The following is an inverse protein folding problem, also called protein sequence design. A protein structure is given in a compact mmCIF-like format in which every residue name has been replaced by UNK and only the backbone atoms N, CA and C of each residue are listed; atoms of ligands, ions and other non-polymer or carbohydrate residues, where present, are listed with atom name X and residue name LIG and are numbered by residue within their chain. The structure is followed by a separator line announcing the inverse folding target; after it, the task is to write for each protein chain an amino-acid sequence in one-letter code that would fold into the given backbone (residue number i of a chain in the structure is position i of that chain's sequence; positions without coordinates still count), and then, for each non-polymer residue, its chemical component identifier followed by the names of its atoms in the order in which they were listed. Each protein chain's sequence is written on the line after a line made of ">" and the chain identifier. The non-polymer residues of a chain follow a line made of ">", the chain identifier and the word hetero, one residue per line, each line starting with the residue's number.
data_IF_340175805144
#
_entry.id   IF_340175805144
#
_cell.length_a   1.000
_cell.length_b   1.000
_cell.length_c   1.000
_cell.angle_alpha   90.00
_cell.angle_beta   90.00
_cell.angle_gamma   90.00
#
_symmetry.space_group_name_H-M   'P 1'
#
loop_
_entity.id
_entity.type
_entity.pdbx_description
1 polymer ?
#
# COMPACT_ATOMS: atom_id res chain seq x y z
N UNK A 1 -7.31 -14.40 26.86
CA UNK A 1 -7.65 -15.73 27.31
C UNK A 1 -7.02 -16.38 28.31
N UNK A 2 -7.43 -17.12 29.53
CA UNK A 2 -6.56 -17.35 30.69
C UNK A 2 -5.58 -17.98 29.99
N UNK A 3 -6.00 -19.58 29.29
CA UNK A 3 -4.68 -19.82 29.29
C UNK A 3 -2.96 -19.52 28.78
N UNK A 4 -3.07 -18.07 28.50
CA UNK A 4 -2.05 -17.33 28.31
C UNK A 4 -1.19 -16.84 29.70
N UNK A 5 -1.80 -17.25 30.53
CA UNK A 5 -0.57 -16.89 31.62
C UNK A 5 0.20 -17.34 32.41
N UNK A 6 0.71 -18.63 31.52
CA UNK A 6 1.84 -19.69 32.11
C UNK A 6 2.74 -19.51 30.73
N UNK A 7 2.13 -19.12 29.82
CA UNK A 7 3.55 -19.02 28.05
C UNK A 7 4.45 -18.55 27.90
N UNK A 8 6.04 -19.25 27.60
CA UNK A 8 7.08 -18.20 27.54
C UNK A 8 7.23 -17.65 26.38
N UNK A 9 7.31 -16.52 26.50
CA UNK A 9 7.86 -15.70 25.01
C UNK A 9 8.32 -16.33 24.80
N UNK A 10 9.17 -16.76 23.25
CA UNK A 10 10.31 -17.66 23.09
C UNK A 10 10.97 -16.63 21.74
N UNK A 11 10.23 -15.13 21.35
CA UNK A 11 10.49 -14.23 20.24
C UNK A 11 9.95 -13.18 20.46
N UNK A 12 10.65 -11.63 20.14
CA UNK A 12 9.82 -10.88 19.90
C UNK A 12 10.60 -10.28 18.86
N UNK A 13 9.98 -9.84 17.82
CA UNK A 13 10.39 -8.78 16.57
C UNK A 13 9.71 -7.63 16.71
N UNK A 14 10.12 -7.02 15.75
CA UNK A 14 9.59 -5.26 15.28
C UNK A 14 10.22 -5.23 13.93
N UNK A 15 9.06 -4.56 12.70
CA UNK A 15 9.50 -3.98 11.56
C UNK A 15 8.83 -2.80 11.19
N UNK A 16 9.38 -2.82 10.14
CA UNK A 16 9.09 -1.19 9.66
C UNK A 16 7.46 -1.62 8.57
N UNK A 17 6.38 -0.79 9.04
CA UNK A 17 5.08 -0.62 8.37
C UNK A 17 5.16 0.96 7.55
N UNK A 18 4.64 0.84 6.30
CA UNK A 18 4.26 2.05 5.57
C UNK A 18 3.01 2.49 5.75
N UNK A 19 2.64 3.50 6.64
CA UNK A 19 1.18 4.17 6.36
C UNK A 19 1.02 5.08 5.54
N UNK A 20 -0.03 5.12 4.99
CA UNK A 20 -0.75 6.13 4.25
C UNK A 20 -1.78 7.27 4.96
N UNK A 21 -2.02 8.53 4.73
CA UNK A 21 -2.98 9.34 5.47
C UNK A 21 -4.21 8.83 5.38
N UNK A 22 -4.60 8.14 4.50
CA UNK A 22 -6.00 7.49 4.16
C UNK A 22 -6.15 5.75 4.60
N UNK A 23 -5.15 5.46 5.24
CA UNK A 23 -5.08 3.78 5.18
C UNK A 23 -5.49 3.18 3.74
N UNK A 24 -5.47 3.41 2.83
CA UNK A 24 -5.26 3.30 1.80
C UNK A 24 -4.02 2.80 0.73
N UNK A 25 -3.79 1.57 0.04
CA UNK A 25 -2.33 1.62 -0.65
C UNK A 25 -2.52 2.80 -1.88
N UNK A 26 -1.02 2.62 -1.90
CA UNK A 26 -0.57 3.24 -3.21
C UNK A 26 -0.37 2.34 -4.02
N UNK A 27 -1.05 1.91 -5.32
CA UNK A 27 -1.03 1.17 -6.51
C UNK A 27 -0.97 1.92 -8.04
N UNK A 28 -0.34 1.63 -8.53
CA UNK A 28 -0.58 2.06 -9.99
C UNK A 28 0.66 2.92 -10.84
N UNK A 29 0.55 3.44 -11.72
CA UNK A 29 1.70 4.30 -12.44
C UNK A 29 2.05 5.44 -11.82
N UNK A 30 2.86 6.03 -11.70
CA UNK A 30 3.64 7.34 -11.52
C UNK A 30 2.71 8.65 -12.29
N UNK A 31 2.31 9.49 -11.74
CA UNK A 31 1.95 10.50 -12.08
C UNK A 31 3.15 11.32 -12.65
N UNK A 32 4.40 11.49 -11.99
CA UNK A 32 5.83 12.54 -11.88
C UNK A 32 6.54 11.49 -13.41
N UNK A 33 6.29 10.38 -13.27
CA UNK A 33 7.75 9.94 -14.33
C UNK A 33 6.94 9.22 -15.21
N UNK A 34 7.50 8.87 -16.43
CA UNK A 34 6.75 7.78 -17.16
C UNK A 34 7.17 6.36 -17.19
N UNK A 35 6.83 5.49 -16.85
CA UNK A 35 7.16 4.02 -16.56
C UNK A 35 7.02 3.26 -15.12
N UNK A 36 8.08 4.24 -14.16
CA UNK A 36 8.05 3.43 -12.85
C UNK A 36 6.62 3.27 -12.56
N UNK A 37 5.92 1.88 -11.58
CA UNK A 37 4.72 1.67 -10.95
C UNK A 37 4.93 1.75 -9.31
N UNK A 38 3.81 2.19 -8.49
CA UNK A 38 4.07 2.04 -6.94
C UNK A 38 3.32 0.50 -6.58
N UNK A 39 3.77 -0.25 -5.18
CA UNK A 39 2.95 -0.56 -4.66
C UNK A 39 3.24 -1.04 -3.53
N UNK A 40 2.52 0.38 -2.21
CA UNK A 40 3.38 0.51 -1.14
C UNK A 40 2.20 1.08 -0.59
N UNK A 41 2.83 1.45 0.82
CA UNK A 41 1.46 1.55 1.82
C UNK A 41 0.68 1.33 2.20
N UNK A 42 0.85 -0.02 2.73
CA UNK A 42 -0.37 -1.64 2.78
C UNK A 42 -0.92 -1.31 4.03
N UNK A 43 -0.66 -0.40 5.01
CA UNK A 43 -1.14 -0.59 6.02
C UNK A 43 -0.74 -2.14 7.21
N UNK A 44 -0.31 -2.83 6.67
CA UNK A 44 -0.30 -3.92 8.20
C UNK A 44 -1.16 -5.04 7.05
N UNK A 45 -1.74 -4.51 6.54
CA UNK A 45 -3.25 -5.89 5.93
C UNK A 45 -1.90 -6.65 4.25
N UNK A 46 -1.03 -5.93 4.00
CA UNK A 46 -0.36 -6.09 2.28
C UNK A 46 -0.38 -7.72 2.34
N UNK A 47 -0.01 -8.18 3.92
CA UNK A 47 0.78 -9.73 3.57
C UNK A 47 -0.46 -10.55 3.04
N UNK A 48 -1.66 -10.47 3.13
CA UNK A 48 -2.93 -11.35 2.63
C UNK A 48 -3.42 -11.09 1.33
N UNK A 49 -3.02 -9.91 0.81
CA UNK A 49 -3.49 -9.28 -0.78
C UNK A 49 -2.19 -9.47 -1.63
N UNK A 50 -1.21 -9.79 -0.96
CA UNK A 50 0.13 -9.70 -2.02
C UNK A 50 -0.10 -10.50 -3.58
N UNK A 51 -0.70 -11.70 -3.12
CA UNK A 51 -0.54 -12.48 -4.65
C UNK A 51 -1.63 -11.75 -5.47
N UNK A 52 -2.51 -11.15 -5.16
CA UNK A 52 -3.95 -10.44 -5.79
C UNK A 52 -3.11 -8.88 -6.09
N UNK A 53 -2.51 -8.30 -5.30
CA UNK A 53 -1.75 -7.04 -6.44
C UNK A 53 -0.86 -7.42 -7.11
N UNK A 54 -0.08 -8.60 -6.40
CA UNK A 54 1.24 -9.21 -7.60
C UNK A 54 0.72 -9.41 -8.97
N UNK A 55 -0.50 -9.95 -8.93
CA UNK A 55 -1.01 -10.05 -10.62
C UNK A 55 -1.22 -8.67 -10.77
N UNK A 56 -1.85 -8.39 -10.63
CA UNK A 56 -3.02 -7.16 -10.92
C UNK A 56 -1.70 -5.90 -11.17
N UNK A 57 -0.53 -5.60 -10.50
CA UNK A 57 0.56 -5.36 -11.45
C UNK A 57 1.29 -5.50 -12.63
N UNK A 58 1.65 -7.19 -12.41
CA UNK A 58 2.18 -7.75 -13.53
C UNK A 58 1.34 -7.52 -14.93
N UNK A 59 -0.24 -7.55 -14.51
CA UNK A 59 -0.84 -7.59 -16.19
C UNK A 59 -0.59 -5.91 -16.25
N UNK A 60 -1.50 -5.22 -15.57
CA UNK A 60 -0.55 -3.71 -15.99
C UNK A 60 0.42 -3.20 -16.74
N UNK A 61 1.98 -3.83 -16.04
CA UNK A 61 3.20 -3.39 -16.32
C UNK A 61 3.29 -4.30 -17.79
N UNK A 62 2.45 -5.50 -18.22
CA UNK A 62 3.14 -6.05 -19.31
C UNK A 62 2.11 -5.43 -20.38
N UNK A 63 0.46 -5.45 -20.04
CA UNK A 63 -0.10 -5.47 -21.29
C UNK A 63 -0.90 -3.65 -21.45
N UNK A 64 -0.47 -2.75 -20.06
CA UNK A 64 -1.11 -1.13 -19.86
C UNK A 64 -2.34 -1.52 -19.17
N UNK A 65 -3.11 -2.37 -18.81
CA UNK A 65 -4.45 -2.26 -18.68
C UNK A 65 -4.65 -3.47 -17.49
N UNK A 66 -5.50 -3.11 -16.63
CA UNK A 66 -5.98 -4.41 -15.59
C UNK A 66 -7.58 -4.63 -15.49
N UNK A 67 -8.53 -5.38 -15.07
CA UNK A 67 -9.85 -5.47 -14.93
C UNK A 67 -10.55 -4.79 -13.48
N UNK A 68 -9.03 -4.55 -12.46
CA UNK A 68 -9.17 -4.22 -11.43
C UNK A 68 -9.33 -2.51 -11.24
N UNK A 69 -10.05 -1.56 -10.53
CA UNK A 69 -10.53 -0.85 -10.41
C UNK A 69 -9.02 0.07 -9.38
N UNK A 70 -8.05 0.35 -10.18
CA UNK A 70 -6.82 0.90 -9.31
C UNK A 70 -6.42 2.22 -9.15
N UNK A 71 -7.88 3.01 -9.86
CA UNK A 71 -8.24 4.35 -9.46
C UNK A 71 -8.13 4.89 -8.19
N UNK A 72 -8.81 4.54 -7.33
CA UNK A 72 -8.76 5.00 -5.64
C UNK A 72 -7.43 4.65 -5.10
N UNK A 73 -6.79 3.92 -5.57
CA UNK A 73 -5.50 3.46 -5.23
C UNK A 73 -4.12 4.87 -5.73
N UNK A 74 -4.45 5.41 -6.67
CA UNK A 74 -3.61 6.30 -7.34
C UNK A 74 -2.92 7.24 -6.51
N UNK A 75 -1.81 7.36 -7.01
CA UNK A 75 -0.59 8.17 -6.07
C UNK A 75 -1.44 9.46 -6.21
N UNK A 76 -2.02 10.06 -7.26
CA UNK A 76 -2.62 11.32 -7.61
C UNK A 76 -3.81 11.69 -6.59
N UNK A 77 -4.21 10.66 -5.29
CA UNK A 77 -5.35 10.98 -4.71
C UNK A 77 -4.63 12.47 -3.91
N UNK A 78 -3.50 12.15 -3.73
CA UNK A 78 -2.98 13.09 -2.74
C UNK A 78 -2.98 14.24 -3.41
N UNK A 79 -2.63 14.86 -4.00
CA UNK A 79 -2.03 15.75 -5.06
C UNK A 79 -2.76 17.29 -4.57
N UNK A 80 -4.61 17.13 -4.63
CA UNK A 80 -4.91 17.99 -3.24
C UNK A 80 -4.57 18.42 -1.85
N UNK A 81 -4.22 17.65 -1.24
CA UNK A 81 -4.17 17.68 0.03
C UNK A 81 -2.56 17.91 0.55
N UNK A 82 -1.20 17.93 0.08
CA UNK A 82 -0.81 19.00 0.15
C UNK A 82 -0.15 20.25 0.31
N UNK A 83 -1.82 20.93 -0.51
CA UNK A 83 -1.84 22.41 -1.05
C UNK A 83 -2.40 23.04 0.45
N UNK A 84 -2.71 22.88 1.54
CA UNK A 84 -3.20 23.09 2.79
C UNK A 84 -2.35 23.24 3.93
N UNK A 85 -1.05 22.65 3.42
CA UNK A 85 -0.23 22.64 4.62
C UNK A 85 1.02 23.79 4.12
N UNK A 86 1.15 24.77 3.56
CA UNK A 86 2.33 25.77 3.03
C UNK A 86 1.58 27.01 3.38
N UNK A 87 0.47 26.89 3.99
CA UNK A 87 -0.24 28.59 4.17
C UNK A 87 -0.04 28.54 5.47
N UNK A 88 0.28 28.14 6.39
CA UNK A 88 0.89 28.07 7.73
C UNK A 88 1.74 28.48 8.41
#
# INVERSE_FOLDING_TARGET
>A
MPAFEHVQLIRVWSGIEGYTADLQPVIGPSTRVPGPHYAFGFNGEGFAISPGVGETMAELIATGRTSIPLEPYSIGRFAGAWALQETS
#
